data_IF_430922908994
#
_entry.id   IF_430922908994
#
_cell.length_a   1.000
_cell.length_b   1.000
_cell.length_c   1.000
_cell.angle_alpha   90.00
_cell.angle_beta   90.00
_cell.angle_gamma   90.00
#
_symmetry.space_group_name_H-M   'P 1'
#
loop_
_entity.id
_entity.type
_entity.pdbx_description
1 polymer ?
#
# COMPACT_ATOMS: atom_id res chain seq x y z
N UNK A 1 0.58 -2.33 -24.93
CA UNK A 1 -0.36 -3.14 -23.78
C UNK A 1 0.18 -2.82 -22.14
N UNK A 2 -1.18 -2.57 -21.64
CA UNK A 2 -0.98 -2.70 -20.13
C UNK A 2 -1.45 -3.94 -19.36
N UNK A 3 -0.60 -3.77 -18.35
CA UNK A 3 -1.60 -5.61 -17.47
C UNK A 3 -1.62 -4.92 -16.11
N UNK A 4 -2.75 -5.35 -15.16
CA UNK A 4 -3.14 -5.15 -14.47
C UNK A 4 -2.20 -5.55 -12.85
N UNK A 5 -1.41 -5.25 -12.17
CA UNK A 5 -0.34 -6.03 -11.53
C UNK A 5 -0.64 -5.58 -9.67
N UNK A 6 -1.47 -5.12 -9.67
CA UNK A 6 -1.91 -4.75 -7.94
C UNK A 6 -2.94 -3.65 -7.87
N UNK A 7 -3.19 -3.46 -6.26
CA UNK A 7 -3.31 -1.81 -6.10
C UNK A 7 -2.13 -1.43 -5.30
N UNK A 8 -2.52 -0.08 -5.03
CA UNK A 8 -1.85 1.12 -4.77
C UNK A 8 -2.49 2.02 -3.57
N UNK A 9 -2.32 2.14 -2.38
CA UNK A 9 -3.07 3.41 -1.36
C UNK A 9 -1.81 3.67 -0.55
N UNK A 10 -2.16 4.78 -0.40
CA UNK A 10 -1.36 5.83 0.80
C UNK A 10 -1.99 5.82 2.08
N UNK A 11 -4.00 5.79 2.19
CA UNK A 11 -4.54 6.63 3.14
C UNK A 11 -4.50 8.11 3.44
N UNK A 12 -5.68 8.38 4.50
CA UNK A 12 -5.58 9.69 4.74
C UNK A 12 -3.98 10.39 4.81
N UNK A 13 -3.81 11.41 5.10
CA UNK A 13 -2.24 11.96 6.16
C UNK A 13 -2.74 12.49 7.32
N UNK A 14 -2.70 11.05 8.76
CA UNK A 14 -2.59 11.43 9.66
C UNK A 14 -1.34 11.55 10.16
N UNK A 15 -1.82 11.68 11.69
CA UNK A 15 -0.47 12.16 12.47
C UNK A 15 -0.23 10.40 13.14
N UNK A 16 -1.15 9.37 13.55
CA UNK A 16 -1.06 8.58 13.85
C UNK A 16 -1.75 7.19 13.14
N UNK A 17 -0.56 6.16 12.69
CA UNK A 17 0.09 4.88 11.79
C UNK A 17 -1.61 4.72 12.04
N UNK A 18 -2.05 4.19 13.40
CA UNK A 18 -3.49 3.30 13.16
C UNK A 18 -4.75 3.67 12.57
N UNK A 19 -4.39 5.46 12.42
CA UNK A 19 -6.25 6.12 11.53
C UNK A 19 -5.89 5.43 10.30
N UNK A 20 -4.31 4.56 9.86
CA UNK A 20 -4.96 3.88 7.72
C UNK A 20 -5.21 2.63 7.86
N UNK A 21 -5.27 2.00 8.99
CA UNK A 21 -5.66 0.51 9.52
C UNK A 21 -6.84 0.04 8.97
N UNK A 22 -8.03 0.92 8.68
CA UNK A 22 -9.04 0.85 8.17
C UNK A 22 -9.10 1.01 6.38
N UNK A 23 -8.24 1.52 6.35
CA UNK A 23 -8.11 1.89 4.67
C UNK A 23 -7.03 1.04 3.80
N UNK A 24 -6.29 0.01 4.79
CA UNK A 24 -4.77 -0.52 4.52
C UNK A 24 -6.14 -1.91 4.05
N UNK A 25 -6.61 -2.12 5.28
CA UNK A 25 -7.88 -3.19 5.38
C UNK A 25 -8.75 -3.55 4.13
N UNK A 26 -9.65 -2.23 3.99
CA UNK A 26 -10.25 -2.45 2.30
C UNK A 26 -9.61 -2.31 1.40
N UNK A 27 -8.59 -1.73 1.37
CA UNK A 27 -7.98 -1.64 0.00
C UNK A 27 -7.64 -3.27 -0.18
N UNK A 28 -7.18 -4.23 0.84
CA UNK A 28 -6.68 -5.25 0.60
C UNK A 28 -7.87 -6.15 0.48
N UNK A 29 -9.33 -5.95 1.12
CA UNK A 29 -10.48 -6.64 0.41
C UNK A 29 -10.33 -6.34 -1.26
N UNK A 30 -10.36 -5.44 -1.07
CA UNK A 30 -10.97 -4.80 -2.82
C UNK A 30 -9.53 -6.07 -3.77
N UNK A 31 -8.28 -6.07 -3.06
CA UNK A 31 -6.97 -6.77 -3.66
C UNK A 31 -7.38 -7.90 -3.93
N UNK A 32 -7.97 -9.08 -3.09
CA UNK A 32 -8.50 -10.07 -3.16
C UNK A 32 -9.34 -10.19 -4.01
N UNK A 33 -10.94 -9.38 -3.90
CA UNK A 33 -11.64 -9.50 -4.25
C UNK A 33 -11.33 -9.78 -6.01
N UNK A 34 -10.70 -8.63 -6.33
CA UNK A 34 -10.55 -8.58 -8.09
C UNK A 34 -9.34 -9.30 -8.27
N UNK A 35 -8.68 -10.27 -7.64
CA UNK A 35 -8.07 -11.21 -8.01
C UNK A 35 -8.49 -12.50 -8.01
N UNK A 36 -9.84 -12.69 -7.44
CA UNK A 36 -11.02 -13.78 -7.33
C UNK A 36 -11.72 -13.75 -8.47
N UNK A 37 -12.05 -12.21 -9.49
CA UNK A 37 -12.75 -11.96 -10.75
C UNK A 37 -11.98 -13.01 -12.22
N UNK A 38 -10.78 -13.49 -11.67
CA UNK A 38 -9.87 -14.08 -12.63
C UNK A 38 -9.89 -12.91 -14.56
N UNK A 39 -9.97 -12.08 -14.46
CA UNK A 39 -9.65 -11.72 -15.12
C UNK A 39 -8.55 -11.39 -16.42
N UNK A 40 -8.65 -11.28 -17.67
CA UNK A 40 -8.18 -11.41 -18.93
C UNK A 40 -7.11 -10.16 -18.55
N UNK A 41 -5.95 -10.35 -18.83
CA UNK A 41 -4.96 -9.00 -18.50
C UNK A 41 -5.08 -8.44 -16.67
N UNK A 42 -5.04 -9.25 -15.94
CA UNK A 42 -4.63 -9.02 -14.36
C UNK A 42 -4.38 -9.83 -13.66
N UNK A 43 -3.48 -9.20 -13.22
CA UNK A 43 -2.42 -10.37 -12.15
C UNK A 43 -2.32 -9.59 -10.72
N UNK A 44 -3.13 -10.04 -9.40
CA UNK A 44 -3.40 -9.24 -8.67
C UNK A 44 -1.70 -9.84 -7.61
N UNK A 45 -0.61 -9.28 -7.92
CA UNK A 45 1.19 -9.55 -7.34
C UNK A 45 1.21 -8.78 -6.25
N UNK A 46 0.58 -7.70 -6.39
CA UNK A 46 1.03 -6.48 -5.70
C UNK A 46 0.00 -5.69 -4.91
N UNK A 47 0.48 -5.69 -3.98
CA UNK A 47 -0.38 -4.90 -3.00
C UNK A 47 0.51 -3.32 -2.14
N UNK A 48 0.78 -2.50 -2.88
CA UNK A 48 1.11 -1.10 -2.56
C UNK A 48 0.84 -0.63 -1.30
N UNK A 49 1.26 -0.50 -0.07
CA UNK A 49 0.74 0.08 0.84
C UNK A 49 1.65 0.68 2.11
N UNK A 50 1.89 1.74 2.64
CA UNK A 50 2.30 1.87 3.84
C UNK A 50 3.90 2.73 2.93
N UNK A 51 4.36 3.72 3.99
CA UNK A 51 5.17 4.99 4.07
C UNK A 51 5.95 4.84 5.10
N UNK A 52 7.07 5.59 5.17
CA UNK A 52 8.00 5.50 6.55
C UNK A 52 7.43 5.96 7.95
N UNK A 53 5.94 6.47 8.17
CA UNK A 53 5.32 6.19 9.41
C UNK A 53 4.03 5.02 9.38
N UNK A 54 3.60 4.29 8.38
CA UNK A 54 2.91 3.28 8.41
C UNK A 54 3.08 1.90 7.56
N UNK A 55 4.34 1.66 7.48
CA UNK A 55 4.61 0.46 7.03
C UNK A 55 4.48 -0.62 7.74
N UNK A 56 4.84 -0.33 9.19
CA UNK A 56 4.55 -1.63 10.05
C UNK A 56 3.18 -2.25 10.35
N UNK A 57 1.94 -1.08 10.30
CA UNK A 57 0.75 -1.17 10.25
C UNK A 57 0.05 -1.68 8.86
N UNK A 58 0.77 -1.17 7.73
CA UNK A 58 0.67 -1.82 6.51
C UNK A 58 1.14 -3.68 6.22
N UNK A 59 2.16 -3.88 7.10
CA UNK A 59 2.63 -5.24 6.70
C UNK A 59 2.22 -6.00 7.81
N UNK A 60 1.24 -5.45 8.78
CA UNK A 60 0.08 -6.36 9.64
C UNK A 60 -0.92 -6.63 8.54
N UNK A 61 -1.34 -5.39 8.06
CA UNK A 61 -2.77 -5.23 7.18
C UNK A 61 -2.49 -6.30 5.32
N UNK A 62 -1.22 -6.64 5.51
CA UNK A 62 -0.67 -7.99 4.52
C UNK A 62 -0.24 -7.27 2.99
N UNK A 63 0.50 -5.71 3.47
CA UNK A 63 1.32 -5.24 2.18
C UNK A 63 2.44 -6.45 1.79
N UNK A 64 3.05 -6.32 0.33
CA UNK A 64 3.72 -7.39 0.13
C UNK A 64 5.00 -6.41 -0.74
N UNK A 65 4.35 -4.45 -0.96
CA UNK A 65 5.67 -3.74 -1.18
C UNK A 65 5.35 -2.19 -0.93
N UNK A 66 6.34 -1.63 0.79
CA UNK A 66 6.28 -0.64 1.25
C UNK A 66 7.33 -0.02 0.58
N UNK A 67 6.75 1.30 1.07
CA UNK A 67 7.28 2.32 0.22
C UNK A 67 8.02 3.58 1.40
N UNK A 68 9.27 3.50 1.36
CA UNK A 68 10.46 4.43 2.82
C UNK A 68 10.94 5.15 1.98
N UNK A 69 11.15 6.64 2.55
CA UNK A 69 11.94 7.73 1.92
C UNK A 69 12.42 7.92 3.28
N UNK A 70 11.65 9.23 3.87
CA UNK A 70 12.59 9.87 5.39
C UNK A 70 13.35 8.98 5.72
N UNK A 71 13.28 7.35 6.22
CA UNK A 71 13.52 6.02 6.96
C UNK A 71 14.79 5.61 6.70
N UNK A 72 15.32 6.22 5.48
CA UNK A 72 15.78 5.59 4.69
C UNK A 72 16.96 6.72 4.35
N UNK A 73 16.38 8.12 3.67
CA UNK A 73 17.31 9.01 2.86
C UNK A 73 17.82 10.47 4.44
N UNK A 74 16.64 9.49 5.57
CA UNK A 74 16.53 11.44 6.52
C UNK A 74 15.29 12.20 5.82
N UNK A 75 15.62 13.39 6.48
CA UNK A 75 14.84 14.68 6.01
C UNK A 75 15.53 15.42 4.94
N UNK A 76 14.32 15.82 4.39
CA UNK A 76 14.92 17.12 2.91
C UNK A 76 15.29 18.25 3.41
N UNK A 77 16.86 18.12 2.84
CA UNK A 77 17.32 19.55 2.95
C UNK A 77 17.07 20.20 1.56
N UNK A 78 16.45 21.78 2.53
CA UNK A 78 16.13 22.44 1.42
C UNK A 78 17.60 23.46 1.19
N UNK A 79 17.77 24.09 0.76
CA UNK A 79 18.70 25.35 0.59
C UNK A 79 18.09 26.26 -0.10
#
# INVERSE_FOLDING_TARGET
HLRLEGLMTMGPRSGNPEDVRPYFRRTRKIFERIRALDLPNVDMKYLSMGMTNSYKVAIEEGSNMIRIGTAIFGERKYK
#
